data_IF_327350208793
#
_entry.id   IF_327350208793
#
_cell.length_a   1.000
_cell.length_b   1.000
_cell.length_c   1.000
_cell.angle_alpha   90.00
_cell.angle_beta   90.00
_cell.angle_gamma   90.00
#
_symmetry.space_group_name_H-M   'P 1'
#
loop_
_entity.id
_entity.type
_entity.pdbx_description
1 polymer ?
#
# COMPACT_ATOMS: atom_id res chain seq x y z
N UNK A 1 -2.46 -0.79 -59.26
CA UNK A 1 -1.63 -0.33 -57.45
C UNK A 1 -1.49 -1.32 -57.15
N UNK A 2 -0.91 -2.40 -56.65
CA UNK A 2 -1.29 -3.65 -55.62
C UNK A 2 -1.35 -3.13 -54.12
N UNK A 3 -2.58 -3.64 -53.61
CA UNK A 3 -3.29 -3.37 -52.40
C UNK A 3 -2.06 -4.33 -51.49
N UNK A 4 -1.44 -3.46 -50.52
CA UNK A 4 -0.51 -3.52 -49.61
C UNK A 4 -1.07 -4.03 -48.45
N UNK A 5 -1.13 -5.75 -47.79
CA UNK A 5 -1.36 -6.41 -47.15
C UNK A 5 -0.98 -6.02 -46.05
N UNK A 6 -1.75 -4.95 -45.24
CA UNK A 6 -0.67 -4.93 -43.48
C UNK A 6 -0.87 -6.24 -42.80
N UNK A 7 0.44 -6.56 -42.86
CA UNK A 7 0.37 -7.69 -41.93
C UNK A 7 0.38 -7.50 -40.48
N UNK A 8 -0.35 -8.27 -39.63
CA UNK A 8 -0.67 -7.95 -38.11
C UNK A 8 0.43 -8.21 -37.09
N UNK A 9 1.10 -7.01 -37.31
CA UNK A 9 2.16 -7.21 -35.91
C UNK A 9 2.06 -7.82 -35.08
N UNK A 10 2.66 -9.24 -35.12
CA UNK A 10 2.95 -10.45 -34.08
C UNK A 10 2.87 -9.52 -32.79
N UNK A 11 2.03 -9.53 -32.03
CA UNK A 11 1.79 -9.19 -30.56
C UNK A 11 2.81 -9.68 -29.86
N UNK A 12 4.00 -9.86 -29.45
CA UNK A 12 5.50 -11.18 -28.47
C UNK A 12 3.95 -11.35 -27.98
N UNK A 13 3.65 -12.78 -27.53
CA UNK A 13 3.04 -13.40 -25.73
C UNK A 13 3.18 -12.99 -25.10
N UNK A 14 3.58 -12.54 -24.23
CA UNK A 14 4.64 -12.95 -22.67
C UNK A 14 3.61 -14.01 -21.77
N UNK A 15 4.33 -15.02 -22.14
CA UNK A 15 3.29 -16.16 -21.23
C UNK A 15 3.79 -16.11 -20.01
N UNK A 16 2.90 -15.54 -19.26
CA UNK A 16 3.60 -14.61 -17.96
C UNK A 16 2.97 -15.64 -16.75
N UNK A 17 4.68 -16.34 -16.54
CA UNK A 17 4.58 -17.99 -15.72
C UNK A 17 5.17 -16.96 -14.00
N UNK A 18 4.45 -17.17 -12.93
CA UNK A 18 4.60 -16.39 -11.85
C UNK A 18 5.99 -17.09 -11.51
N UNK A 19 7.10 -15.78 -11.22
CA UNK A 19 8.80 -16.28 -10.67
C UNK A 19 8.89 -17.04 -9.38
N UNK A 20 9.63 -17.68 -9.79
CA UNK A 20 10.16 -18.38 -8.30
C UNK A 20 11.07 -17.06 -7.80
N UNK A 21 10.81 -16.89 -6.35
CA UNK A 21 11.75 -16.48 -5.32
C UNK A 21 12.56 -17.22 -4.67
N UNK A 22 14.06 -16.08 -4.29
CA UNK A 22 14.67 -17.10 -2.99
C UNK A 22 15.14 -15.23 -3.17
N UNK A 23 15.61 -15.52 -1.88
CA UNK A 23 16.52 -13.82 -1.40
C UNK A 23 17.68 -13.42 -2.14
N UNK A 24 17.70 -12.05 -2.76
CA UNK A 24 18.06 -11.54 -3.95
C UNK A 24 17.81 -11.61 -5.26
N UNK A 25 16.80 -12.51 -5.58
CA UNK A 25 15.90 -12.50 -6.76
C UNK A 25 15.09 -10.81 -6.82
N UNK A 26 15.29 -10.50 -8.34
CA UNK A 26 14.06 -9.46 -8.62
C UNK A 26 13.76 -10.21 -9.83
N UNK A 27 12.29 -9.83 -10.14
CA UNK A 27 11.64 -9.68 -11.07
C UNK A 27 10.76 -8.37 -11.28
N UNK A 28 11.39 -8.03 -12.55
CA UNK A 28 10.60 -6.65 -13.32
C UNK A 28 9.39 -7.67 -13.71
N UNK A 29 8.29 -7.02 -14.28
CA UNK A 29 6.96 -6.94 -15.07
C UNK A 29 7.12 -6.75 -16.50
N UNK A 30 7.05 -7.27 -17.23
CA UNK A 30 7.80 -6.78 -18.61
C UNK A 30 6.70 -6.04 -19.41
N UNK A 31 5.49 -5.77 -18.79
CA UNK A 31 4.12 -5.16 -19.13
C UNK A 31 3.93 -3.43 -18.71
N UNK A 32 3.99 -3.90 -17.38
CA UNK A 32 3.75 -2.01 -16.70
C UNK A 32 5.25 -1.67 -15.73
N UNK A 33 6.56 -2.76 -15.90
CA UNK A 33 7.70 -2.18 -15.52
C UNK A 33 7.31 -2.41 -13.78
N UNK A 34 6.68 -2.82 -13.11
CA UNK A 34 6.71 -3.19 -12.09
C UNK A 34 7.76 -3.94 -11.97
N UNK A 35 8.56 -4.03 -10.06
CA UNK A 35 9.32 -4.66 -9.45
C UNK A 35 9.38 -5.21 -8.44
N UNK A 36 9.70 -6.99 -8.14
CA UNK A 36 9.04 -7.26 -6.94
C UNK A 36 10.26 -8.11 -6.57
N UNK A 37 11.00 -7.50 -5.56
CA UNK A 37 12.54 -8.16 -5.10
C UNK A 37 12.68 -9.20 -4.11
N UNK A 38 12.70 -10.08 -3.68
CA UNK A 38 13.14 -11.03 -2.42
C UNK A 38 14.39 -10.38 -2.04
N UNK A 39 14.05 -9.35 -0.82
CA UNK A 39 15.31 -8.17 -0.25
C UNK A 39 15.13 -8.15 0.91
N UNK A 40 15.74 -7.33 1.39
CA UNK A 40 15.80 -7.28 2.93
C UNK A 40 15.78 -5.59 2.97
N UNK A 41 14.75 -4.66 3.30
CA UNK A 41 14.68 -3.03 3.21
C UNK A 41 15.89 -2.48 4.46
N UNK A 42 16.31 -2.97 5.38
CA UNK A 42 17.02 -2.79 6.10
C UNK A 42 18.51 -2.59 5.34
N UNK A 43 19.02 -3.43 4.60
CA UNK A 43 20.28 -3.58 3.92
C UNK A 43 20.04 -2.44 2.43
N UNK A 44 21.19 -1.90 2.38
CA UNK A 44 21.37 -0.72 1.42
C UNK A 44 21.82 -1.02 0.23
N UNK A 45 22.26 -2.59 -0.40
CA UNK A 45 22.83 -2.72 -1.23
C UNK A 45 21.18 -3.05 -2.33
N UNK A 46 20.56 -3.71 -1.35
CA UNK A 46 19.44 -4.34 -1.56
C UNK A 46 18.31 -3.74 -2.46
N UNK A 47 18.34 -2.34 -1.56
CA UNK A 47 17.60 -0.89 -2.04
C UNK A 47 17.91 -0.28 -3.23
N UNK A 48 18.98 -0.05 -2.98
CA UNK A 48 19.93 0.29 -4.42
C UNK A 48 19.87 -0.26 -5.67
N UNK A 49 20.09 -2.19 -5.43
CA UNK A 49 19.80 -3.01 -6.57
C UNK A 49 18.59 -3.15 -6.94
N UNK A 50 17.54 -2.83 -6.15
CA UNK A 50 15.65 -2.80 -6.50
C UNK A 50 15.58 -1.44 -6.94
N UNK A 51 16.33 -0.05 -6.81
CA UNK A 51 15.55 1.09 -7.18
C UNK A 51 16.77 0.92 -8.86
N UNK A 52 17.91 0.78 -8.64
CA UNK A 52 18.41 0.87 -10.02
C UNK A 52 18.58 2.29 -10.84
N UNK A 53 19.20 2.80 -9.61
CA UNK A 53 19.19 4.45 -9.73
C UNK A 53 17.71 5.42 -9.57
N UNK A 54 16.78 4.77 -9.92
CA UNK A 54 15.22 5.22 -9.60
C UNK A 54 15.10 5.93 -8.76
N UNK A 55 14.67 7.07 -9.05
CA UNK A 55 13.78 7.89 -7.62
C UNK A 55 12.06 7.60 -7.41
N UNK A 56 11.55 7.57 -6.20
CA UNK A 56 10.38 7.11 -6.17
C UNK A 56 9.94 8.52 -6.03
N UNK A 57 9.03 8.63 -6.07
CA UNK A 57 8.08 10.27 -5.36
C UNK A 57 6.88 10.53 -4.03
N UNK A 58 6.71 8.91 -3.82
CA UNK A 58 5.93 8.39 -3.21
C UNK A 58 6.49 6.90 -2.71
N UNK A 59 6.13 7.17 -1.06
CA UNK A 59 6.47 5.61 -0.05
C UNK A 59 4.99 5.63 0.68
N UNK A 60 5.42 4.13 0.52
CA UNK A 60 4.33 3.57 1.33
C UNK A 60 4.34 2.34 2.16
N UNK A 61 4.74 2.43 3.49
CA UNK A 61 5.67 1.28 4.47
C UNK A 61 4.27 1.09 4.76
N UNK A 62 4.44 -0.20 5.57
CA UNK A 62 3.80 -1.07 6.23
C UNK A 62 4.58 -2.10 6.80
N UNK A 63 5.85 -1.52 7.49
CA UNK A 63 6.70 -2.70 8.31
C UNK A 63 5.85 -3.39 9.47
N UNK A 64 6.38 -4.76 9.84
CA UNK A 64 6.14 -5.13 10.90
C UNK A 64 6.53 -3.96 12.46
N UNK A 65 5.33 -4.40 13.04
CA UNK A 65 5.19 -3.55 14.39
C UNK A 65 5.95 -3.89 15.74
N UNK A 66 6.79 -5.12 15.47
CA UNK A 66 7.40 -5.63 16.93
C UNK A 66 6.30 -5.93 17.76
N UNK A 67 5.30 -6.69 17.35
CA UNK A 67 4.13 -7.06 18.08
C UNK A 67 4.03 -8.15 17.67
N UNK A 68 4.00 -9.74 18.55
CA UNK A 68 3.87 -10.91 18.36
C UNK A 68 2.24 -11.37 17.49
N UNK A 69 2.53 -11.53 16.51
CA UNK A 69 0.69 -12.04 15.98
C UNK A 69 1.18 -13.36 15.23
N UNK A 70 1.14 -14.43 15.86
CA UNK A 70 1.23 -15.64 15.61
C UNK A 70 2.76 -16.13 14.69
N UNK A 71 3.70 -15.98 15.57
CA UNK A 71 4.80 -16.02 15.49
C UNK A 71 5.79 -15.67 13.80
N UNK A 72 4.68 -14.90 13.66
CA UNK A 72 5.18 -13.87 11.99
C UNK A 72 6.15 -12.61 12.34
N UNK A 73 6.18 -12.19 13.44
CA UNK A 73 7.05 -10.80 13.39
C UNK A 73 7.93 -10.99 14.83
N UNK A 74 9.15 -10.34 14.64
CA UNK A 74 9.77 -10.33 15.57
C UNK A 74 9.46 -10.02 17.04
N UNK A 75 9.84 -10.25 18.33
CA UNK A 75 9.62 -9.38 19.26
C UNK A 75 11.09 -8.88 20.01
N UNK A 76 11.26 -8.05 19.58
CA UNK A 76 13.03 -7.95 19.57
C UNK A 76 12.58 -6.94 20.22
N UNK A 77 14.03 -6.68 21.49
CA UNK A 77 13.70 -5.40 22.33
C UNK A 77 13.51 -4.21 21.57
N UNK A 78 12.94 -3.33 22.13
CA UNK A 78 12.60 -2.07 21.92
C UNK A 78 13.52 -1.23 20.38
N UNK A 79 14.56 -0.99 21.20
CA UNK A 79 15.75 -0.39 20.99
C UNK A 79 16.46 -0.66 19.64
N UNK A 80 16.23 -2.56 19.67
CA UNK A 80 16.85 -3.27 18.30
C UNK A 80 15.81 -2.69 17.75
N UNK A 81 14.53 -2.83 17.80
CA UNK A 81 13.30 -2.54 16.86
C UNK A 81 13.72 -1.09 16.35
N UNK A 82 13.87 -0.17 17.24
CA UNK A 82 13.97 1.29 16.56
C UNK A 82 15.52 1.59 15.56
N UNK A 83 16.66 0.87 15.94
CA UNK A 83 18.09 0.59 15.53
C UNK A 83 17.55 -0.10 14.08
N UNK A 84 16.60 -1.04 13.70
CA UNK A 84 16.71 -1.75 12.97
C UNK A 84 15.31 -0.73 11.67
N UNK A 85 14.66 -0.25 12.40
CA UNK A 85 13.31 0.98 11.55
C UNK A 85 14.03 1.86 11.10
N UNK A 86 15.39 2.66 12.19
CA UNK A 86 16.12 3.83 11.21
C UNK A 86 16.69 3.48 10.20
N UNK A 87 17.30 2.09 9.82
CA UNK A 87 17.87 1.29 8.96
C UNK A 87 17.38 1.60 7.45
N UNK A 88 16.15 1.23 7.92
CA UNK A 88 15.30 1.05 6.39
C UNK A 88 14.25 2.46 6.00
N UNK A 89 14.05 2.79 7.16
CA UNK A 89 14.05 4.83 6.98
C UNK A 89 14.98 5.39 5.98
N UNK A 90 16.44 5.29 6.47
CA UNK A 90 17.26 5.29 5.87
C UNK A 90 17.59 5.54 4.57
N UNK A 91 17.25 4.55 4.36
CA UNK A 91 17.25 3.60 2.78
C UNK A 91 15.87 4.20 1.99
N UNK A 92 14.97 4.14 2.68
CA UNK A 92 14.17 4.78 2.17
C UNK A 92 14.02 6.21 1.76
N UNK A 93 14.71 6.96 2.42
CA UNK A 93 15.15 8.59 2.60
C UNK A 93 15.63 9.31 1.17
N UNK A 94 16.45 7.90 1.00
CA UNK A 94 18.32 7.86 -0.02
C UNK A 94 17.32 7.62 -1.64
N UNK A 95 16.80 6.97 -1.68
CA UNK A 95 16.00 6.89 -2.83
C UNK A 95 14.62 7.31 -3.49
N UNK A 96 14.04 8.52 -2.25
CA UNK A 96 13.06 9.81 -2.67
C UNK A 96 13.53 10.16 -3.51
N UNK A 97 12.73 11.00 -4.51
CA UNK A 97 12.61 12.27 -5.29
C UNK A 97 12.97 13.45 -3.90
N UNK A 98 13.49 14.64 -4.63
CA UNK A 98 13.64 15.61 -3.41
C UNK A 98 12.06 16.24 -3.49
N UNK A 99 11.71 16.11 -3.51
CA UNK A 99 9.74 16.04 -3.79
C UNK A 99 9.06 14.92 -3.29
N UNK A 100 8.87 14.20 -2.66
CA UNK A 100 8.76 13.21 -2.01
C UNK A 100 7.34 13.28 -0.82
N UNK A 101 6.72 11.90 -1.19
CA UNK A 101 5.62 11.89 -0.07
C UNK A 101 6.26 10.59 0.74
N UNK A 102 6.30 10.18 2.14
CA UNK A 102 5.80 9.43 2.88
C UNK A 102 5.07 9.16 4.28
N UNK A 103 4.65 7.59 4.09
CA UNK A 103 3.31 7.38 4.68
C UNK A 103 3.62 6.04 5.27
N UNK A 104 3.84 5.78 6.44
CA UNK A 104 4.43 4.55 7.57
C UNK A 104 2.73 4.42 8.57
N UNK A 105 2.34 3.06 7.70
CA UNK A 105 1.41 2.62 8.79
C UNK A 105 2.06 2.08 9.94
N UNK A 106 1.74 2.09 11.20
CA UNK A 106 2.04 1.92 12.80
C UNK A 106 0.67 1.69 13.72
N UNK A 107 1.06 0.60 14.95
CA UNK A 107 0.01 0.60 15.78
C UNK A 107 0.97 1.09 17.22
N UNK A 108 -0.09 1.32 17.97
CA UNK A 108 -0.13 1.43 19.35
C UNK A 108 -0.46 0.58 20.41
N UNK A 109 0.48 -0.70 20.68
CA UNK A 109 0.49 -1.48 21.19
C UNK A 109 0.23 -0.79 22.78
N UNK A 110 -1.59 -1.38 23.16
CA UNK A 110 -1.91 -0.93 24.80
C UNK A 110 -1.42 -1.61 25.60
N UNK A 111 -0.83 -2.86 25.13
CA UNK A 111 -0.06 -4.37 25.99
C UNK A 111 1.48 -3.84 26.71
N UNK A 112 1.94 -3.01 25.69
CA UNK A 112 3.26 -2.88 25.61
C UNK A 112 3.20 -1.09 25.67
N UNK A 113 2.48 -0.43 26.42
CA UNK A 113 2.64 1.07 26.62
C UNK A 113 2.26 1.83 25.45
N UNK A 114 1.98 1.95 24.55
CA UNK A 114 1.72 2.20 23.22
C UNK A 114 3.08 1.73 21.97
N UNK A 115 3.57 1.02 22.68
CA UNK A 115 4.71 0.59 21.40
C UNK A 115 4.52 0.47 20.12
N UNK A 116 5.31 0.79 18.74
CA UNK A 116 6.30 0.69 19.10
C UNK A 116 6.14 2.62 18.51
N UNK A 117 4.68 2.79 18.33
CA UNK A 117 4.44 3.93 17.78
C UNK A 117 5.33 5.31 18.56
N UNK A 118 5.68 5.87 20.25
CA UNK A 118 5.93 7.17 20.13
C UNK A 118 7.17 7.34 19.91
N UNK A 119 7.95 5.77 20.10
CA UNK A 119 9.60 5.38 19.63
C UNK A 119 10.01 5.94 18.70
N UNK A 120 9.32 5.38 17.53
CA UNK A 120 9.56 5.26 15.96
C UNK A 120 9.19 7.11 15.71
N UNK A 121 8.13 7.58 16.25
CA UNK A 121 8.25 8.88 15.97
C UNK A 121 9.15 10.19 16.45
N UNK A 122 9.48 9.39 17.70
CA UNK A 122 10.72 9.98 18.40
C UNK A 122 12.16 9.93 17.41
N UNK A 123 12.52 8.91 17.00
CA UNK A 123 13.43 8.20 15.81
C UNK A 123 13.01 9.10 14.49
N UNK A 124 11.85 9.56 13.93
CA UNK A 124 11.62 10.13 12.92
C UNK A 124 11.60 11.82 12.79
N UNK A 125 11.70 12.23 13.68
CA UNK A 125 12.22 13.81 14.27
C UNK A 125 13.74 14.17 14.28
N UNK A 126 14.61 13.19 13.84
CA UNK A 126 15.88 13.80 13.62
C UNK A 126 16.42 13.02 12.11
N UNK A 127 14.94 12.96 11.56
CA UNK A 127 15.24 12.85 10.23
C UNK A 127 15.09 14.04 9.25
N UNK A 128 15.78 14.21 8.15
CA UNK A 128 15.18 15.07 7.07
C UNK A 128 14.05 14.81 6.30
N UNK A 129 13.07 15.01 6.97
CA UNK A 129 11.99 15.24 7.21
C UNK A 129 10.70 16.03 7.61
N UNK A 130 9.30 16.67 7.18
CA UNK A 130 8.81 17.09 7.60
C UNK A 130 7.12 16.46 7.95
N UNK A 131 6.65 15.96 9.05
CA UNK A 131 5.57 15.76 9.22
C UNK A 131 4.77 16.92 9.16
N UNK A 132 3.70 16.31 8.22
CA UNK A 132 2.47 16.79 7.64
C UNK A 132 1.02 16.42 8.38
N UNK A 133 0.70 15.23 8.51
CA UNK A 133 -0.13 14.95 9.51
C UNK A 133 -0.31 13.69 10.47
N UNK A 134 -0.87 13.07 11.19
CA UNK A 134 -0.74 11.76 11.95
C UNK A 134 -2.56 11.77 11.84
N UNK A 135 -2.79 10.84 10.54
CA UNK A 135 -4.18 9.66 10.19
C UNK A 135 -3.95 8.77 11.17
N UNK A 136 -5.64 8.58 10.92
CA UNK A 136 -5.91 7.63 11.74
C UNK A 136 -7.40 6.61 10.94
N UNK A 137 -7.14 5.45 10.92
CA UNK A 137 -7.92 4.90 10.10
C UNK A 137 -8.60 3.86 10.91
N UNK A 138 -9.81 4.11 11.33
CA UNK A 138 -11.00 3.36 11.73
C UNK A 138 -11.18 2.15 11.43
N UNK A 139 -10.68 1.47 12.14
CA UNK A 139 -11.01 -0.39 12.02
C UNK A 139 -12.42 -0.58 12.17
N UNK A 140 -13.55 -0.82 11.78
CA UNK A 140 -15.35 -1.90 12.07
C UNK A 140 -14.73 -2.90 13.36
N UNK A 141 -13.72 -3.68 13.12
CA UNK A 141 -13.62 -4.61 14.45
C UNK A 141 -12.70 -4.31 15.06
N UNK A 142 -13.15 -4.37 16.41
CA UNK A 142 -11.51 -4.51 17.46
C UNK A 142 -11.64 -5.05 18.40
N UNK A 143 -10.87 -5.22 19.35
CA UNK A 143 -10.60 -6.08 20.58
C UNK A 143 -11.39 -4.65 21.85
N UNK A 144 -12.31 -5.14 22.56
CA UNK A 144 -13.14 -4.61 23.46
C UNK A 144 -12.95 -5.70 25.06
N UNK A 145 -12.76 -4.84 25.86
CA UNK A 145 -13.06 -5.52 27.24
C UNK A 145 -13.89 -4.90 28.00
N UNK A 146 -14.42 -5.84 28.80
CA UNK A 146 -15.45 -4.89 29.94
C UNK A 146 -15.03 -3.31 30.79
N UNK A 147 -13.49 -3.81 30.62
CA UNK A 147 -12.28 -2.77 31.57
C UNK A 147 -11.73 -1.73 30.98
N UNK A 148 -11.69 -1.48 29.62
CA UNK A 148 -11.51 -0.69 28.77
C UNK A 148 -11.64 -0.14 27.15
N UNK A 149 -11.27 0.62 26.30
CA UNK A 149 -12.11 0.93 25.47
C UNK A 149 -11.90 -0.04 24.50
N UNK A 150 -12.76 0.10 23.35
CA UNK A 150 -12.65 -0.79 22.20
C UNK A 150 -11.54 -0.59 21.50
N UNK A 151 -10.20 -1.42 21.19
CA UNK A 151 -9.11 -0.76 20.08
C UNK A 151 -9.61 -1.09 18.32
N UNK A 152 -9.73 0.40 18.19
CA UNK A 152 -10.20 0.25 16.49
C UNK A 152 -9.60 1.23 15.78
N UNK A 153 -7.98 1.79 15.85
CA UNK A 153 -7.49 2.57 15.68
C UNK A 153 -6.29 2.02 15.03
N UNK A 154 -5.63 2.65 13.73
CA UNK A 154 -4.57 1.79 13.27
C UNK A 154 -4.00 3.48 12.71
N UNK A 155 -2.97 3.87 13.01
CA UNK A 155 -2.19 5.12 12.71
C UNK A 155 -1.43 4.77 11.42
N UNK A 156 -1.18 6.24 10.90
CA UNK A 156 -0.85 6.13 9.64
C UNK A 156 -0.41 7.83 9.70
N UNK A 157 1.54 7.69 9.60
CA UNK A 157 2.10 9.06 10.00
C UNK A 157 2.42 9.26 8.50
N UNK A 158 2.15 10.79 7.80
CA UNK A 158 2.47 10.88 6.78
C UNK A 158 3.71 12.14 6.83
N UNK A 159 4.69 11.82 6.17
CA UNK A 159 5.81 12.66 5.88
C UNK A 159 6.23 13.52 5.00
N UNK A 160 6.97 14.58 4.20
CA UNK A 160 7.87 15.20 3.26
C UNK A 160 8.62 15.29 2.78
N UNK A 161 9.44 15.23 2.20
CA UNK A 161 10.95 15.61 1.58
C UNK A 161 10.31 16.62 0.40
N UNK A 162 11.03 18.02 1.07
CA UNK A 162 10.69 19.35 0.18
C UNK A 162 9.45 19.75 -0.17
N UNK A 163 9.00 19.98 -1.14
CA UNK A 163 7.69 20.17 -1.74
C UNK A 163 6.80 19.03 -2.62
N UNK A 164 6.57 18.09 -2.05
CA UNK A 164 5.76 17.18 -3.05
C UNK A 164 4.33 17.43 -3.46
N UNK A 165 4.14 17.04 -4.78
CA UNK A 165 2.60 17.00 -5.46
C UNK A 165 1.62 16.76 -4.25
N UNK A 166 0.54 17.23 -3.98
CA UNK A 166 -0.87 17.25 -3.64
C UNK A 166 -2.12 17.31 -3.76
N UNK A 167 -2.94 16.18 -4.49
CA UNK A 167 -4.26 16.56 -4.99
C UNK A 167 -5.63 16.05 -3.67
N UNK A 168 -5.86 17.36 -2.95
CA UNK A 168 -6.29 17.61 -2.12
C UNK A 168 -8.31 16.79 -2.76
N UNK A 169 -8.36 17.03 -3.91
CA UNK A 169 -9.59 16.18 -4.98
C UNK A 169 -9.49 14.69 -4.40
N UNK A 170 -8.36 14.31 -4.23
CA UNK A 170 -8.16 12.82 -4.40
C UNK A 170 -8.39 12.33 -2.74
N UNK A 171 -8.87 13.18 -1.71
CA UNK A 171 -9.54 12.57 0.18
C UNK A 171 -10.88 12.87 -0.35
N UNK A 172 -11.44 13.57 -1.00
CA UNK A 172 -13.65 13.52 -0.85
C UNK A 172 -13.83 12.02 -1.17
N UNK A 173 -14.49 11.52 -0.08
CA UNK A 173 -15.19 10.74 0.31
C UNK A 173 -16.40 10.02 -0.71
N UNK A 174 -17.21 9.26 0.07
CA UNK A 174 -18.80 8.88 -1.10
C UNK A 174 -19.73 9.19 -0.16
N UNK A 175 -19.51 10.13 1.04
CA UNK A 175 -20.30 10.29 2.05
C UNK A 175 -20.85 11.44 2.06
N UNK A 176 -22.16 11.51 1.93
CA UNK A 176 -22.77 13.36 1.31
C UNK A 176 -22.83 13.52 2.17
N UNK A 177 -22.58 15.26 2.20
CA UNK A 177 -22.50 15.91 3.04
C UNK A 177 -24.25 16.16 3.73
N UNK A 178 -24.00 15.91 5.00
CA UNK A 178 -25.61 16.01 5.50
C UNK A 178 -26.08 17.56 5.62
N UNK A 179 -25.24 18.41 6.16
CA UNK A 179 -25.50 19.69 6.78
C UNK A 179 -25.18 20.43 5.38
N UNK A 180 -26.80 21.73 5.33
CA UNK A 180 -27.04 22.38 4.70
C UNK A 180 -26.93 23.19 6.03
N UNK A 181 -26.57 24.49 6.11
CA UNK A 181 -27.09 25.78 7.04
C UNK A 181 -25.75 26.15 7.69
N UNK A 182 -24.48 26.58 6.97
CA UNK A 182 -23.56 26.99 7.43
C UNK A 182 -23.64 28.36 7.25
N UNK A 183 -24.96 29.56 7.60
CA UNK A 183 -25.12 30.47 7.93
C UNK A 183 -23.92 31.32 8.25
N UNK A 184 -23.62 32.65 7.40
CA UNK A 184 -22.56 33.36 7.88
C UNK A 184 -23.46 34.90 7.24
N UNK A 185 -23.74 35.99 8.32
CA UNK A 185 -23.69 37.21 7.94
C UNK A 185 -22.51 37.99 7.50
N UNK A 186 -23.10 38.59 6.23
CA UNK A 186 -22.22 39.31 5.27
C UNK A 186 -23.24 40.80 4.92
N UNK A 187 -22.72 41.79 5.30
CA UNK A 187 -23.33 43.80 5.38
C UNK A 187 -24.99 42.85 5.72
N UNK A 188 -25.04 42.38 6.93
CA UNK A 188 -26.62 42.52 7.30
C UNK A 188 -27.16 41.00 6.93
N UNK A 189 -27.00 40.32 5.90
CA UNK A 189 -27.79 39.71 5.11
C UNK A 189 -27.28 38.23 5.67
N UNK A 190 -27.96 37.04 6.01
CA UNK A 190 -28.00 36.05 6.58
C UNK A 190 -27.46 35.34 4.94
N UNK A 191 -26.79 34.62 4.55
CA UNK A 191 -26.09 34.05 2.85
C UNK A 191 -25.54 32.96 3.60
N UNK A 192 -26.06 32.26 2.99
CA UNK A 192 -26.19 30.20 2.79
C UNK A 192 -24.49 30.08 2.04
N UNK A 193 -23.47 29.84 3.01
CA UNK A 193 -22.33 29.44 2.35
C UNK A 193 -22.23 28.24 1.09
N UNK A 194 -22.63 28.67 0.29
CA UNK A 194 -22.71 27.55 -0.70
C UNK A 194 -21.64 27.86 -1.56
N UNK A 195 -20.63 28.94 -1.66
CA UNK A 195 -19.11 28.94 -1.78
C UNK A 195 -18.16 27.79 -1.61
N UNK A 196 -18.07 27.12 -0.58
CA UNK A 196 -17.55 27.13 0.60
C UNK A 196 -17.04 25.71 0.13
N UNK A 197 -17.88 24.76 -1.01
CA UNK A 197 -17.57 23.78 -1.44
C UNK A 197 -18.49 22.99 -2.19
N UNK A 198 -18.40 23.39 -3.90
CA UNK A 198 -19.26 23.09 -5.12
C UNK A 198 -18.89 21.23 -4.93
N UNK A 199 -18.36 20.79 -4.02
CA UNK A 199 -18.22 19.21 -3.81
C UNK A 199 -19.81 18.67 -3.31
N UNK A 200 -20.09 17.64 -3.44
CA UNK A 200 -21.62 16.73 -2.66
C UNK A 200 -21.03 16.28 -1.55
N UNK A 201 -19.65 15.99 -1.55
CA UNK A 201 -19.26 14.65 -0.56
C UNK A 201 -18.50 15.71 0.15
N UNK A 202 -18.48 14.69 1.46
CA UNK A 202 -17.38 15.20 2.28
C UNK A 202 -15.60 14.93 2.07
N UNK A 203 -14.77 15.90 2.38
CA UNK A 203 -13.84 15.62 2.39
C UNK A 203 -13.03 14.63 3.70
N UNK A 204 -12.34 13.77 3.37
CA UNK A 204 -11.51 13.02 4.32
C UNK A 204 -10.75 14.18 5.51
N UNK A 205 -11.05 13.95 6.48
CA UNK A 205 -10.71 14.45 7.55
C UNK A 205 -8.78 13.28 7.64
N UNK A 206 -8.11 14.08 8.92
CA UNK A 206 -6.91 13.00 9.49
C UNK A 206 -7.82 11.32 9.99
N UNK A 207 -9.10 11.81 10.24
CA UNK A 207 -9.85 10.07 11.41
C UNK A 207 -10.43 9.81 9.76
N UNK A 208 -10.14 8.26 9.42
CA UNK A 208 -10.77 7.72 7.68
C UNK A 208 -11.58 7.20 8.62
N UNK A 209 -13.08 6.52 8.89
CA UNK A 209 -13.96 6.33 8.52
C UNK A 209 -14.61 5.28 7.82
N UNK A 210 -14.20 5.67 6.66
CA UNK A 210 -15.22 5.62 5.18
C UNK A 210 -14.24 4.37 4.57
N UNK A 211 -12.87 4.04 5.32
CA UNK A 211 -12.54 2.55 4.10
C UNK A 211 -12.61 1.60 5.34
N UNK A 212 -13.10 0.62 4.82
CA UNK A 212 -13.54 -0.98 5.28
C UNK A 212 -11.95 -1.37 5.37
N UNK A 213 -11.63 -2.27 6.53
CA UNK A 213 -10.83 -2.96 6.78
C UNK A 213 -11.11 -4.21 6.03
N UNK A 214 -9.78 -4.97 5.27
CA UNK A 214 -10.37 -6.27 4.60
C UNK A 214 -10.79 -7.15 5.57
N UNK A 215 -12.15 -8.04 5.02
CA UNK A 215 -12.75 -9.29 5.50
C UNK A 215 -12.34 -10.25 5.06
N UNK A 216 -12.68 -11.41 5.32
CA UNK A 216 -12.47 -12.77 4.77
C UNK A 216 -13.30 -12.88 3.42
N UNK A 217 -14.60 -12.32 3.62
CA UNK A 217 -15.82 -12.28 2.68
C UNK A 217 -15.54 -11.16 0.99
N UNK A 218 -14.21 -10.25 1.46
CA UNK A 218 -14.14 -9.40 0.54
C UNK A 218 -13.19 -9.98 -0.47
N UNK A 219 -13.62 -9.42 -1.67
CA UNK A 219 -12.84 -9.92 -3.08
C UNK A 219 -11.82 -9.61 -3.37
N UNK A 220 -11.19 -8.75 -2.95
CA UNK A 220 -9.79 -8.17 -2.75
C UNK A 220 -8.78 -9.25 -1.71
N UNK A 221 -9.22 -10.02 -0.60
CA UNK A 221 -8.98 -10.36 0.19
C UNK A 221 -7.71 -11.42 0.29
N UNK A 222 -6.30 -11.44 1.18
CA UNK A 222 -5.86 -12.76 -0.40
C UNK A 222 -5.66 -13.52 1.66
N UNK A 223 -6.32 -14.66 1.41
CA UNK A 223 -6.81 -15.74 2.47
C UNK A 223 -4.86 -16.14 3.14
N UNK A 224 -4.45 -15.79 4.18
CA UNK A 224 -3.32 -16.07 5.20
C UNK A 224 -2.48 -14.47 5.21
N UNK A 225 -2.56 -14.09 4.48
CA UNK A 225 -2.24 -12.44 4.85
C UNK A 225 -2.84 -11.15 5.68
N UNK A 226 -2.57 -12.04 6.68
CA UNK A 226 -3.46 -11.38 7.84
C UNK A 226 -3.57 -9.88 8.34
N UNK A 227 -2.78 -8.97 8.01
CA UNK A 227 -2.09 -7.85 7.98
C UNK A 227 -2.42 -6.85 6.76
N UNK A 228 -3.36 -7.70 5.83
CA UNK A 228 -3.21 -6.93 4.45
C UNK A 228 -4.32 -5.55 4.64
N UNK A 229 -3.76 -4.62 4.32
CA UNK A 229 -3.86 -3.00 3.93
C UNK A 229 -5.26 -2.97 2.74
N UNK A 230 -6.60 -2.34 3.04
CA UNK A 230 -7.75 -1.96 2.41
C UNK A 230 -7.01 -1.69 1.05
N UNK A 231 -7.65 -2.02 0.17
CA UNK A 231 -7.19 -0.91 -1.40
C UNK A 231 -7.34 0.35 -1.22
N UNK A 232 -8.61 0.86 -0.67
CA UNK A 232 -9.32 1.63 -0.83
C UNK A 232 -8.72 2.75 -0.48
N UNK A 233 -7.49 2.17 1.48
CA UNK A 233 -6.86 3.30 1.54
C UNK A 233 -5.41 3.64 0.70
N UNK A 234 -5.36 2.68 0.30
CA UNK A 234 -3.81 2.61 -0.85
C UNK A 234 -3.99 3.74 -1.75
N UNK A 235 -5.45 3.50 -2.21
CA UNK A 235 -5.68 4.34 -3.59
C UNK A 235 -5.80 5.47 -3.29
N UNK A 236 -6.47 5.46 -2.27
CA UNK A 236 -6.25 7.58 -1.83
C UNK A 236 -5.01 7.75 -1.37
N UNK A 237 -4.18 7.32 -0.81
CA UNK A 237 -2.90 7.73 -0.89
C UNK A 237 -2.29 7.85 -2.22
N UNK A 238 -2.30 7.18 -2.96
CA UNK A 238 -1.79 7.44 -4.32
C UNK A 238 -2.04 8.25 -5.32
N UNK A 239 -3.48 8.58 -5.18
CA UNK A 239 -4.43 9.82 -5.56
C UNK A 239 -4.08 11.00 -5.17
N UNK A 240 -3.94 11.20 -4.19
CA UNK A 240 -3.28 12.39 -3.10
C UNK A 240 -1.48 12.42 -3.46
N UNK A 241 -1.18 11.84 -3.18
CA UNK A 241 0.64 12.20 -3.45
C UNK A 241 1.29 11.50 -4.86
N UNK A 242 -0.06 11.87 -5.85
CA UNK A 242 1.07 10.96 -7.00
C UNK A 242 0.17 11.04 -8.11
N UNK A 243 1.10 10.99 -9.58
CA UNK A 243 0.22 11.46 -10.91
C UNK A 243 0.74 10.25 -11.93
N UNK A 244 -0.09 10.04 -12.76
CA UNK A 244 0.27 8.63 -13.37
C UNK A 244 1.50 8.69 -13.95
N UNK A 245 1.97 7.54 -13.88
CA UNK A 245 3.13 7.39 -14.82
C UNK A 245 4.11 7.19 -13.85
N UNK A 246 3.97 7.80 -12.31
CA UNK A 246 4.99 8.00 -11.26
C UNK A 246 5.17 7.25 -10.60
N UNK A 247 6.66 6.71 -10.09
CA UNK A 247 7.12 5.65 -9.58
C UNK A 247 6.90 5.25 -7.73
N UNK A 248 6.85 4.33 -7.48
CA UNK A 248 6.10 4.23 -6.00
C UNK A 248 6.79 3.11 -5.11
N UNK A 249 7.09 3.48 -4.19
CA UNK A 249 7.44 2.40 -3.33
C UNK A 249 7.46 1.64 -1.64
N UNK A 250 7.32 0.21 -1.82
CA UNK A 250 6.58 -0.02 -0.50
C UNK A 250 7.80 -1.29 -0.70
N UNK A 251 8.51 -1.24 0.38
CA UNK A 251 9.47 -2.08 0.97
C UNK A 251 8.87 -3.41 1.88
N UNK A 252 7.72 -3.44 1.77
CA UNK A 252 6.89 -4.60 2.46
C UNK A 252 5.59 -5.01 2.10
N UNK A 253 5.98 -5.43 0.76
CA UNK A 253 5.12 -5.51 -0.19
C UNK A 253 3.73 -6.94 0.48
N UNK A 254 4.07 -8.16 1.46
CA UNK A 254 3.34 -8.94 2.04
C UNK A 254 2.04 -9.34 1.02
N UNK A 255 1.03 -9.13 0.95
CA UNK A 255 -0.18 -8.97 0.05
C UNK A 255 -0.22 -8.33 -1.32
N UNK A 256 0.87 -7.50 -1.46
CA UNK A 256 0.92 -6.77 -2.64
C UNK A 256 -0.37 -6.11 -3.12
N UNK A 257 -0.47 -5.26 -2.06
CA UNK A 257 -1.94 -4.00 -1.76
C UNK A 257 -1.15 -3.08 -2.99
N UNK A 258 -0.18 -2.25 -2.35
CA UNK A 258 0.56 -1.38 -3.17
C UNK A 258 0.60 -1.47 -4.57
N UNK A 259 0.76 -2.30 -4.68
CA UNK A 259 1.49 -2.30 -6.60
C UNK A 259 0.28 -3.09 -6.93
N UNK A 260 -0.83 -3.43 -6.62
CA UNK A 260 -2.24 -3.76 -6.84
C UNK A 260 -2.78 -2.27 -7.25
N UNK A 261 -3.04 -1.71 -6.04
CA UNK A 261 -3.73 -0.04 -6.63
C UNK A 261 -2.67 0.87 -6.66
N UNK A 262 -1.16 0.37 -7.49
CA UNK A 262 -0.33 1.34 -8.44
C UNK A 262 -0.82 1.06 -9.66
N UNK A 263 -1.14 -0.23 -10.49
CA UNK A 263 -1.06 -0.79 -11.44
C UNK A 263 -2.48 -0.42 -11.97
N UNK A 264 -3.95 -0.87 -10.82
CA UNK A 264 -5.20 -0.04 -10.95
C UNK A 264 -5.28 1.46 -11.23
N UNK A 265 -4.14 2.75 -10.58
CA UNK A 265 -3.82 4.08 -11.14
C UNK A 265 -3.10 4.08 -12.37
N UNK A 266 -2.43 3.04 -12.82
CA UNK A 266 -1.41 3.28 -14.13
C UNK A 266 -0.09 4.20 -13.41
N UNK A 267 0.27 3.97 -12.21
CA UNK A 267 1.76 4.29 -11.75
C UNK A 267 2.16 2.99 -11.83
N UNK A 268 3.95 3.28 -11.67
CA UNK A 268 4.82 2.12 -11.59
C UNK A 268 5.25 1.56 -10.09
N UNK A 269 5.32 0.72 -9.64
CA UNK A 269 5.61 0.44 -8.25
C UNK A 269 6.56 -0.94 -8.27
N UNK A 270 7.80 -0.62 -7.29
CA UNK A 270 8.98 -1.57 -7.15
C UNK A 270 8.88 -1.80 -5.56
N UNK A 271 8.71 -2.57 -5.07
CA UNK A 271 8.42 -3.56 -4.20
C UNK A 271 9.35 -4.57 -3.68
N UNK A 272 9.28 -4.69 -2.30
CA UNK A 272 9.98 -5.85 -1.89
C UNK A 272 9.12 -6.43 -0.72
N UNK A 273 9.75 -8.03 -0.62
CA UNK A 273 9.61 -8.73 1.04
C UNK A 273 10.86 -9.38 1.23
N UNK A 274 11.30 -9.70 2.66
CA UNK A 274 12.23 -10.42 2.87
C UNK A 274 11.60 -12.02 2.73
N UNK A 275 10.67 -12.33 2.92
CA UNK A 275 9.98 -13.59 2.43
C UNK A 275 9.45 -14.16 0.96
N UNK A 276 9.93 -14.99 0.58
CA UNK A 276 10.07 -15.42 -1.25
C UNK A 276 8.63 -15.65 -1.22
N UNK A 277 7.90 -15.98 -0.24
CA UNK A 277 6.14 -16.15 -0.35
C UNK A 277 5.82 -15.08 -0.58
N UNK A 278 5.61 -14.07 -0.03
CA UNK A 278 4.99 -12.89 -0.16
C UNK A 278 5.51 -12.32 -1.60
N UNK A 279 6.80 -12.20 -1.85
CA UNK A 279 7.19 -11.82 -3.19
C UNK A 279 6.40 -13.00 -4.18
N UNK A 280 6.12 -14.22 -3.90
CA UNK A 280 5.20 -14.99 -5.43
C UNK A 280 3.94 -14.30 -5.08
N UNK A 281 3.39 -14.33 -3.90
CA UNK A 281 1.57 -13.81 -3.88
C UNK A 281 1.63 -12.91 -4.17
N UNK A 282 2.58 -11.71 -4.69
CA UNK A 282 2.48 -10.63 -5.00
C UNK A 282 2.31 -10.43 -6.60
N UNK A 283 3.26 -11.14 -7.21
CA UNK A 283 3.21 -11.52 -8.34
C UNK A 283 2.44 -12.23 -9.00
N UNK A 284 1.87 -13.26 -8.46
CA UNK A 284 0.56 -14.02 -8.91
C UNK A 284 -0.66 -13.06 -8.27
N UNK A 285 -0.61 -12.17 -7.53
CA UNK A 285 -1.93 -11.05 -7.69
C UNK A 285 -1.96 -10.50 -8.57
N UNK A 286 -0.62 -9.55 -9.04
CA UNK A 286 -0.70 -9.04 -10.09
C UNK A 286 -1.32 -9.40 -11.31
N UNK A 287 -0.67 -10.79 -11.84
CA UNK A 287 -1.31 -11.38 -12.90
C UNK A 287 -2.60 -11.69 -12.95
N UNK A 288 -3.11 -12.23 -11.90
CA UNK A 288 -4.18 -12.74 -11.35
C UNK A 288 -5.45 -11.59 -12.12
N UNK A 289 -4.94 -10.32 -10.96
CA UNK A 289 -5.92 -9.33 -11.57
C UNK A 289 -5.82 -8.86 -13.39
N UNK A 290 -4.45 -9.15 -13.80
CA UNK A 290 -4.84 -8.99 -15.09
C UNK A 290 -5.65 -10.06 -15.73
N UNK A 291 -5.64 -11.11 -15.54
CA UNK A 291 -6.25 -11.87 -16.17
C UNK A 291 -8.01 -12.01 -15.95
N UNK A 292 -8.35 -11.93 -14.72
CA UNK A 292 -9.27 -12.19 -14.20
C UNK A 292 -10.13 -10.71 -13.51
N UNK A 293 -9.67 -9.20 -13.78
CA UNK A 293 -9.90 -8.45 -13.09
C UNK A 293 -10.01 -8.38 -11.61
N UNK A 294 -10.08 -9.29 -10.99
CA UNK A 294 -10.37 -9.43 -9.61
C UNK A 294 -8.95 -9.08 -8.73
N UNK A 295 -8.76 -8.06 -7.50
CA UNK A 295 -8.28 -8.08 -7.03
C UNK A 295 -7.42 -8.76 -5.64
N UNK A 296 -8.37 -9.71 -5.54
CA UNK A 296 -7.77 -10.87 -4.39
C UNK A 296 -8.47 -12.37 -5.06
N UNK A 297 -8.60 -13.45 -4.27
CA UNK A 297 -8.91 -14.36 -4.13
C UNK A 297 -10.06 -14.73 -2.77
N UNK A 298 -10.52 -13.64 -2.38
CA UNK A 298 -11.40 -14.07 -1.35
C UNK A 298 -11.75 -15.12 -0.42
N UNK A 299 -12.03 -16.32 -0.30
CA UNK A 299 -12.12 -17.05 0.32
C UNK A 299 -11.37 -18.02 0.34
N UNK A 300 -11.15 -18.46 -0.86
CA UNK A 300 -9.80 -19.38 -1.38
C UNK A 300 -8.51 -19.39 -0.41
N UNK A 301 -8.16 -20.22 0.22
CA UNK A 301 -7.14 -20.90 1.02
C UNK A 301 -5.82 -21.22 -0.07
N UNK A 302 -4.66 -19.85 0.09
CA UNK A 302 -3.99 -19.69 -0.94
C UNK A 302 -2.42 -20.04 0.36
N UNK A 303 -2.36 -19.65 1.24
CA UNK A 303 -1.40 -20.22 2.13
C UNK A 303 -1.78 -21.13 3.19
N UNK A 304 -1.00 -21.81 3.61
CA UNK A 304 -1.16 -22.86 4.89
C UNK A 304 -1.08 -22.05 6.28
N UNK A 305 -1.22 -22.59 7.20
CA UNK A 305 -1.33 -21.65 8.60
C UNK A 305 -0.25 -21.67 8.91
N UNK A 306 0.99 -21.91 8.71
CA UNK A 306 2.51 -21.41 8.81
C UNK A 306 3.16 -20.42 7.90
N UNK A 307 1.94 -20.41 6.72
CA UNK A 307 2.66 -19.06 5.96
C UNK A 307 3.93 -19.13 5.43
N UNK A 308 4.35 -20.61 4.97
CA UNK A 308 5.53 -20.85 4.57
C UNK A 308 5.23 -22.15 3.06
N UNK A 309 4.16 -21.84 2.47
CA UNK A 309 3.81 -23.14 1.59
C UNK A 309 2.32 -22.22 1.21
N UNK A 310 2.64 -22.09 -0.52
CA UNK A 310 1.57 -22.04 -1.34
C UNK A 310 0.57 -23.42 -1.20
N UNK A 311 -0.92 -23.40 -1.20
CA UNK A 311 -1.57 -24.60 -1.07
C UNK A 311 -2.29 -24.95 -2.35
N UNK A 312 -2.11 -23.99 -3.40
CA UNK A 312 -2.96 -24.34 -4.55
C UNK A 312 -1.88 -24.18 -5.96
N UNK A 313 -2.00 -24.47 -7.20
CA UNK A 313 -1.09 -24.96 -8.20
C UNK A 313 -1.43 -22.98 -8.79
N UNK A 314 -0.32 -22.48 -9.89
CA UNK A 314 0.23 -21.70 -10.42
C UNK A 314 -1.30 -21.40 -11.18
N UNK A 315 -2.23 -22.55 -11.71
CA UNK A 315 -3.23 -22.33 -12.48
C UNK A 315 -4.33 -21.78 -11.59
N UNK A 316 -4.56 -22.10 -10.54
CA UNK A 316 -5.63 -21.76 -10.12
C UNK A 316 -5.52 -20.35 -9.13
N UNK A 317 -3.87 -20.10 -9.01
CA UNK A 317 -3.88 -18.79 -8.68
C UNK A 317 -3.82 -17.45 -9.58
N UNK A 318 -3.76 -18.05 -11.05
CA UNK A 318 -3.57 -16.71 -12.05
C UNK A 318 -5.12 -16.93 -12.60
N UNK A 319 -5.87 -18.01 -12.03
CA UNK A 319 -7.44 -17.91 -12.90
C UNK A 319 -7.43 -18.83 -14.36
N UNK A 320 -8.72 -19.32 -14.74
CA UNK A 320 -8.54 -19.97 -15.77
C UNK A 320 -8.37 -19.01 -16.61
N UNK A 321 -7.53 -20.02 -17.57
CA UNK A 321 -6.72 -19.25 -19.14
C UNK A 321 -7.66 -18.12 -20.00
N UNK A 322 -7.69 -17.48 -20.07
CA UNK A 322 -7.31 -16.44 -21.28
C UNK A 322 -7.05 -16.74 -22.65
N UNK A 323 -8.13 -15.56 -23.41
CA UNK A 323 -6.85 -15.24 -24.13
C UNK A 323 -5.56 -14.87 -24.83
N UNK A 324 -4.79 -14.25 -23.85
CA UNK A 324 -3.76 -14.03 -22.94
C UNK A 324 -2.93 -15.20 -22.95
N UNK A 325 -3.73 -16.30 -22.88
CA UNK A 325 -2.80 -17.72 -22.56
C UNK A 325 -2.85 -18.88 -24.03
N UNK A 326 -4.36 -18.52 -24.76
CA UNK A 326 -4.11 -19.49 -26.17
C UNK A 326 -2.74 -18.81 -27.40
N UNK A 327 -2.46 -17.86 -27.39
CA UNK A 327 -1.46 -17.49 -28.05
C UNK A 327 -0.13 -17.29 -27.87
#
# INVERSE_FOLDING_TARGET
MPETKIEPKTKNIIKLKIPNFEYGVIWEDPISGHKIGCLDASKREDVEKLMNRKQAILAIQDPPYNVDINDEFTNLPLDKYIEWSEKWIDNCINVLDKNASLYIWLGADIRHNFQPLPDFMVMMRKKPLEAKNFITMRKQRGYGTQKNWMAVRQELLYYIKGNPFFNAEAEYTDIPKKTKGYYKEVNGKITENIERSKATTIRAGNVWFDIQQVFYLLEENVKGCFAQKPLKGIERIIKASSKEGNLIIDFFSHSGTTLIATEKLKRRCFTMDISPIYCKITAARLLHYRRTGKMGWGRLKILNSDKNKILVDDETLLGGRTLFDLS
#
